data_IF_159245935126
#
_entry.id   IF_159245935126
#
_cell.length_a   1.000
_cell.length_b   1.000
_cell.length_c   1.000
_cell.angle_alpha   90.00
_cell.angle_beta   90.00
_cell.angle_gamma   90.00
#
_symmetry.space_group_name_H-M   'P 1'
#
loop_
_entity.id
_entity.type
_entity.pdbx_description
1 polymer ?
#
# COMPACT_ATOMS: atom_id res chain seq x y z
N UNK A 1 12.72 -25.07 -11.41
CA UNK A 1 12.21 -26.09 -11.81
C UNK A 1 10.64 -25.92 -11.62
N UNK A 2 10.15 -25.29 -10.86
CA UNK A 2 9.20 -25.12 -10.64
C UNK A 2 8.67 -23.09 -10.27
N UNK A 3 7.53 -22.60 -11.32
CA UNK A 3 6.82 -21.83 -10.90
C UNK A 3 5.64 -21.62 -10.56
N UNK A 4 5.67 -20.64 -9.65
CA UNK A 4 3.83 -20.42 -8.70
C UNK A 4 3.45 -18.99 -8.65
N UNK A 5 2.54 -19.00 -9.49
CA UNK A 5 1.63 -17.81 -10.12
C UNK A 5 0.42 -17.83 -9.48
N UNK A 6 -0.22 -16.50 -9.26
CA UNK A 6 -1.15 -16.04 -8.87
C UNK A 6 -2.51 -16.95 -9.77
N UNK A 7 -2.29 -16.20 -11.36
CA UNK A 7 -2.92 -16.64 -12.19
C UNK A 7 -1.88 -17.10 -13.33
N UNK A 8 -1.81 -18.29 -13.67
CA UNK A 8 -1.16 -19.38 -14.47
C UNK A 8 -1.16 -18.62 -15.96
N UNK A 9 -2.79 -18.27 -16.32
CA UNK A 9 -3.53 -17.76 -17.76
C UNK A 9 -2.26 -16.11 -18.15
N UNK A 10 -2.39 -15.73 -16.92
CA UNK A 10 -1.47 -14.05 -17.00
C UNK A 10 0.17 -14.64 -17.56
N UNK A 11 0.36 -15.12 -16.42
CA UNK A 11 1.75 -15.67 -16.01
C UNK A 11 2.47 -16.32 -17.22
N UNK A 12 1.57 -17.29 -18.08
CA UNK A 12 1.98 -17.99 -18.78
C UNK A 12 2.36 -17.00 -20.03
N UNK A 13 1.69 -16.04 -20.25
CA UNK A 13 1.86 -14.83 -21.36
C UNK A 13 3.45 -14.39 -21.04
N UNK A 14 3.96 -14.33 -20.35
CA UNK A 14 5.11 -13.65 -19.44
C UNK A 14 5.98 -14.67 -20.02
N UNK A 15 5.62 -16.25 -19.14
CA UNK A 15 6.69 -16.74 -19.52
C UNK A 15 7.38 -17.32 -21.05
N UNK A 16 6.30 -17.14 -22.09
CA UNK A 16 6.53 -17.44 -23.04
C UNK A 16 7.02 -16.30 -23.69
N UNK A 17 7.11 -14.95 -23.40
CA UNK A 17 7.77 -13.90 -23.91
C UNK A 17 9.14 -13.85 -23.69
N UNK A 18 9.38 -14.60 -22.54
CA UNK A 18 10.92 -14.97 -22.26
C UNK A 18 11.30 -16.04 -22.61
N UNK A 19 10.72 -17.10 -22.95
CA UNK A 19 10.92 -18.54 -23.44
C UNK A 19 11.26 -19.15 -22.47
N UNK A 20 10.78 -18.96 -21.46
CA UNK A 20 10.73 -19.80 -20.07
C UNK A 20 9.90 -20.96 -20.17
N UNK A 21 10.77 -21.82 -20.59
CA UNK A 21 10.05 -23.79 -20.46
C UNK A 21 10.00 -24.05 -18.74
N UNK A 22 9.38 -23.97 -18.12
CA UNK A 22 9.31 -24.17 -16.71
C UNK A 22 7.58 -25.19 -16.46
N UNK A 23 7.52 -25.79 -15.18
CA UNK A 23 6.62 -26.02 -14.66
C UNK A 23 6.15 -25.07 -13.71
N UNK A 24 4.88 -24.75 -14.35
CA UNK A 24 3.97 -23.66 -13.99
C UNK A 24 2.50 -24.27 -12.92
N UNK A 25 2.23 -23.41 -11.97
CA UNK A 25 1.39 -23.76 -10.87
C UNK A 25 -0.01 -23.01 -10.47
N UNK A 26 -0.59 -23.06 -10.30
CA UNK A 26 -1.34 -22.17 -9.66
C UNK A 26 -1.55 -21.81 -7.92
N UNK A 27 -0.79 -21.10 -7.33
CA UNK A 27 -0.82 -20.45 -5.81
C UNK A 27 -1.71 -19.17 -5.84
N UNK A 28 -2.32 -19.45 -5.10
CA UNK A 28 -3.74 -18.51 -4.91
C UNK A 28 -4.45 -18.58 -3.31
N UNK A 29 -4.44 -17.29 -2.93
CA UNK A 29 -5.17 -17.33 -1.62
C UNK A 29 -6.20 -18.78 -0.97
N UNK A 30 -6.80 -19.52 -2.13
CA UNK A 30 -7.70 -20.22 -1.72
C UNK A 30 -6.99 -21.81 -1.52
N UNK A 31 -5.38 -21.91 -2.25
CA UNK A 31 -5.40 -23.08 -2.34
C UNK A 31 -4.06 -22.93 -1.71
N UNK A 32 -3.30 -21.93 -1.40
CA UNK A 32 -1.62 -21.56 -1.11
C UNK A 32 -1.82 -22.50 0.48
N UNK A 33 -2.75 -22.98 1.52
CA UNK A 33 -2.45 -23.91 2.54
C UNK A 33 -2.54 -25.16 2.28
N UNK A 34 -2.77 -25.71 1.11
CA UNK A 34 -2.83 -27.09 0.33
C UNK A 34 -1.84 -27.43 -0.30
N UNK A 35 -1.32 -25.71 -1.15
CA UNK A 35 -0.08 -26.37 -1.42
C UNK A 35 1.42 -26.45 -0.74
N UNK A 36 1.46 -25.54 -0.34
CA UNK A 36 2.55 -25.24 0.83
C UNK A 36 3.47 -26.32 1.49
N UNK A 37 2.71 -27.22 1.54
CA UNK A 37 3.50 -28.45 2.27
C UNK A 37 4.20 -29.34 1.38
N UNK A 38 3.26 -29.32 -0.11
CA UNK A 38 4.09 -29.99 -1.56
C UNK A 38 5.13 -29.63 -1.68
N UNK A 39 4.99 -28.12 -1.60
CA UNK A 39 6.05 -27.05 -2.19
C UNK A 39 7.36 -26.91 -1.15
N UNK A 40 7.35 -27.02 0.10
CA UNK A 40 8.28 -27.30 0.72
C UNK A 40 8.95 -29.27 0.72
N UNK A 41 8.00 -29.89 0.44
CA UNK A 41 8.62 -31.11 -0.02
C UNK A 41 9.29 -31.24 -0.93
N UNK A 42 9.18 -30.57 -1.98
CA UNK A 42 10.10 -30.18 -3.40
C UNK A 42 11.41 -29.41 -2.94
N UNK A 43 11.03 -28.44 -2.14
CA UNK A 43 12.61 -27.99 -1.65
C UNK A 43 13.48 -28.57 -1.37
N UNK A 44 12.65 -29.54 0.08
CA UNK A 44 13.56 -29.95 0.71
C UNK A 44 14.00 -31.24 0.20
N UNK A 45 13.83 -31.67 -1.38
CA UNK A 45 14.63 -32.80 -2.48
C UNK A 45 15.50 -32.00 -3.22
N UNK A 46 15.67 -30.22 -2.81
CA UNK A 46 16.96 -29.86 -3.43
C UNK A 46 16.35 -28.86 -5.21
N UNK A 47 14.99 -29.01 -5.15
CA UNK A 47 14.02 -28.13 -6.22
C UNK A 47 14.71 -27.12 -5.70
N UNK A 48 14.27 -26.03 -6.69
CA UNK A 48 14.12 -24.21 -6.71
C UNK A 48 12.82 -23.87 -7.68
N UNK A 49 11.99 -23.25 -6.55
CA UNK A 49 11.05 -22.67 -6.80
C UNK A 49 10.75 -21.19 -6.88
N UNK A 50 10.90 -20.73 -7.92
CA UNK A 50 10.03 -19.09 -8.29
C UNK A 50 8.39 -19.15 -7.88
N UNK A 51 8.68 -17.78 -7.02
CA UNK A 51 7.08 -17.30 -6.38
C UNK A 51 6.79 -16.07 -7.18
N UNK A 52 5.88 -15.68 -8.32
CA UNK A 52 5.14 -14.66 -8.86
C UNK A 52 3.89 -14.08 -8.93
N UNK A 53 3.86 -13.28 -8.64
CA UNK A 53 2.25 -12.50 -9.10
C UNK A 53 1.94 -11.40 -10.39
N UNK A 54 1.03 -11.39 -10.13
CA UNK A 54 0.66 -10.74 -11.50
C UNK A 54 0.57 -9.81 -11.43
N UNK A 55 0.81 -9.05 -10.65
CA UNK A 55 1.37 -7.22 -10.61
C UNK A 55 1.99 -6.86 -9.01
N UNK A 56 2.97 -6.03 -9.19
CA UNK A 56 3.48 -6.05 -7.51
C UNK A 56 5.16 -7.33 -7.27
N UNK A 57 4.99 -7.22 -6.17
CA UNK A 57 5.88 -8.08 -4.85
C UNK A 57 4.73 -8.62 -4.13
N UNK A 58 4.96 -10.03 -4.37
CA UNK A 58 4.46 -11.57 -4.20
C UNK A 58 4.11 -12.05 -2.25
N UNK A 59 3.33 -11.30 -1.53
CA UNK A 59 2.92 -11.54 -0.53
C UNK A 59 2.34 -10.02 0.08
N UNK A 60 2.80 -9.49 -0.80
CA UNK A 60 2.07 -8.01 -0.65
C UNK A 60 0.61 -7.63 -1.14
N UNK A 61 -0.53 -8.01 -0.18
CA UNK A 61 -1.43 -8.19 -0.22
C UNK A 61 -1.74 -9.26 -2.00
N UNK A 62 -1.16 -9.67 -1.63
CA UNK A 62 -0.76 -10.87 -2.87
C UNK A 62 -0.83 -12.40 -1.99
N UNK A 63 -0.97 -13.52 -2.48
CA UNK A 63 -0.70 -15.19 -1.78
C UNK A 63 1.20 -14.88 -1.56
N UNK A 64 1.48 -15.68 -1.06
CA UNK A 64 3.32 -16.07 -0.70
C UNK A 64 3.36 -15.65 0.80
N UNK A 65 2.55 -15.19 1.26
CA UNK A 65 2.83 -14.99 3.38
C UNK A 65 3.16 -16.75 3.60
N UNK A 66 1.58 -17.30 3.33
CA UNK A 66 2.03 -19.00 4.24
C UNK A 66 3.21 -19.56 3.36
N UNK A 67 3.83 -19.63 2.45
CA UNK A 67 4.44 -20.22 1.73
C UNK A 67 5.70 -19.73 2.30
N UNK A 68 6.28 -18.68 2.58
CA UNK A 68 7.76 -18.06 2.98
C UNK A 68 7.80 -18.40 4.22
N UNK A 69 6.43 -18.31 5.25
CA UNK A 69 6.54 -18.56 6.55
C UNK A 69 7.41 -20.03 6.27
N UNK A 70 6.13 -21.01 6.66
CA UNK A 70 7.07 -22.20 6.42
C UNK A 70 8.35 -22.28 5.13
N UNK A 71 8.83 -22.18 4.60
CA UNK A 71 10.03 -22.29 4.40
C UNK A 71 10.96 -21.75 5.63
N UNK A 72 10.89 -20.59 5.82
CA UNK A 72 11.71 -19.84 6.91
C UNK A 72 11.57 -21.12 8.25
N UNK A 73 9.95 -21.65 8.42
CA UNK A 73 10.46 -22.76 9.97
C UNK A 73 10.82 -24.37 9.51
N UNK A 74 11.48 -24.47 7.93
CA UNK A 74 11.54 -25.46 7.60
C UNK A 74 13.38 -25.06 7.21
N UNK A 75 14.00 -23.98 7.57
CA UNK A 75 15.39 -23.71 7.18
C UNK A 75 15.50 -23.67 5.81
N UNK A 76 14.70 -23.41 5.00
CA UNK A 76 14.85 -23.32 3.41
C UNK A 76 14.86 -22.00 3.37
N UNK A 77 16.06 -21.32 2.63
CA UNK A 77 16.38 -19.74 2.15
C UNK A 77 15.30 -19.23 1.52
N UNK A 78 15.23 -18.32 1.68
CA UNK A 78 14.04 -17.18 0.94
C UNK A 78 14.70 -15.80 0.52
N UNK A 79 14.75 -16.09 -0.96
CA UNK A 79 15.09 -14.73 -1.74
C UNK A 79 13.94 -13.78 -2.42
N UNK A 80 14.19 -12.61 -1.42
CA UNK A 80 12.86 -11.68 -2.24
C UNK A 80 13.70 -10.55 -3.10
N UNK A 81 13.69 -10.72 -4.49
CA UNK A 81 14.24 -9.54 -5.50
C UNK A 81 13.57 -8.32 -5.07
N UNK A 82 14.12 -6.82 -4.60
CA UNK A 82 13.79 -5.80 -5.22
C UNK A 82 12.64 -5.67 -6.14
N UNK A 83 11.87 -5.32 -6.00
CA UNK A 83 10.72 -5.01 -7.22
C UNK A 83 9.88 -4.33 -6.94
N UNK A 84 8.64 -4.03 -7.81
CA UNK A 84 7.59 -2.74 -8.13
C UNK A 84 6.34 -2.87 -7.29
N UNK A 85 6.18 -2.31 -6.33
CA UNK A 85 5.22 -1.54 -5.45
C UNK A 85 4.18 -0.99 -4.89
N UNK A 86 2.81 -0.68 -5.54
CA UNK A 86 2.41 0.46 -5.36
C UNK A 86 1.96 1.49 -4.88
N UNK A 87 2.26 0.63 -3.10
CA UNK A 87 2.18 1.82 -2.53
C UNK A 87 3.25 2.79 -1.94
N UNK A 88 4.64 2.27 -2.06
CA UNK A 88 5.72 3.00 -2.37
C UNK A 88 5.38 4.41 -3.14
N UNK A 89 5.39 4.26 -4.13
CA UNK A 89 5.66 5.88 -4.77
C UNK A 89 4.43 6.05 -4.64
N UNK A 90 2.86 5.77 -4.16
CA UNK A 90 1.68 6.52 -3.85
C UNK A 90 2.37 7.14 -2.70
N UNK A 91 2.85 6.87 -1.50
CA UNK A 91 3.19 6.96 -0.30
C UNK A 91 4.24 8.43 -0.64
N UNK A 92 5.10 8.24 -1.21
CA UNK A 92 6.24 9.18 -1.60
C UNK A 92 5.97 10.32 -2.34
N UNK A 93 4.71 10.05 -3.34
CA UNK A 93 3.92 10.81 -4.39
C UNK A 93 2.70 12.34 -3.29
N UNK A 94 2.05 11.32 -2.10
CA UNK A 94 1.15 11.82 -1.54
C UNK A 94 1.42 13.35 -0.75
N UNK A 95 2.83 13.80 -0.74
CA UNK A 95 3.50 14.95 0.26
C UNK A 95 2.85 14.85 2.12
N UNK A 96 2.42 13.68 2.38
CA UNK A 96 2.18 13.43 3.55
C UNK A 96 3.75 12.51 3.92
N UNK A 97 3.99 12.86 5.40
CA UNK A 97 4.91 12.06 6.18
C UNK A 97 5.46 10.43 5.71
N UNK A 98 6.42 10.42 5.15
CA UNK A 98 6.42 9.02 5.14
C UNK A 98 7.81 7.94 5.32
N UNK A 99 8.31 8.53 6.38
CA UNK A 99 9.25 8.06 7.38
C UNK A 99 8.63 6.71 8.78
N UNK A 100 8.00 7.18 8.72
CA UNK A 100 7.12 6.14 9.65
C UNK A 100 5.40 6.28 8.66
N UNK A 101 4.99 4.67 8.36
CA UNK A 101 3.75 4.24 8.22
C UNK A 101 3.45 3.23 8.50
N UNK A 102 1.92 3.04 8.29
CA UNK A 102 1.41 1.71 8.44
C UNK A 102 0.68 1.39 7.19
N UNK A 103 0.95 -0.04 6.43
CA UNK A 103 0.29 -0.74 5.39
C UNK A 103 -0.79 -1.34 5.95
N UNK A 104 -2.17 -1.38 5.44
CA UNK A 104 -3.19 -2.00 5.80
C UNK A 104 -3.88 -2.59 4.59
N UNK A 105 -3.43 -2.55 3.42
CA UNK A 105 -3.87 -2.82 2.44
C UNK A 105 -5.27 -2.81 2.21
N UNK A 106 -6.37 -4.08 1.77
CA UNK A 106 -7.71 -4.14 1.32
C UNK A 106 -8.33 -4.58 2.80
N UNK A 107 -9.35 -3.12 3.14
CA UNK A 107 -10.07 -3.32 4.37
C UNK A 107 -10.99 -4.40 4.40
N UNK A 108 -11.99 -5.07 5.33
CA UNK A 108 -12.46 -5.86 5.44
C UNK A 108 -13.47 -5.59 4.63
N UNK A 109 -14.37 -6.70 3.81
CA UNK A 109 -15.24 -5.91 2.95
C UNK A 109 -16.53 -5.74 4.04
N UNK A 110 -16.83 -6.22 4.71
CA UNK A 110 -18.07 -6.19 5.44
C UNK A 110 -17.88 -6.70 7.30
N UNK A 111 -17.58 -7.77 7.70
CA UNK A 111 -17.42 -8.02 8.89
C UNK A 111 -16.06 -7.50 9.79
N UNK A 112 -15.91 -6.72 10.70
CA UNK A 112 -14.80 -6.18 11.19
C UNK A 112 -14.26 -5.28 10.55
N UNK A 113 -15.01 -4.43 9.27
CA UNK A 113 -14.41 -3.41 8.68
C UNK A 113 -14.42 -2.19 9.70
N UNK A 114 -15.72 -1.60 10.38
CA UNK A 114 -15.78 -0.55 11.05
C UNK A 114 -14.83 -0.94 12.47
N UNK A 115 -14.75 -2.23 13.17
CA UNK A 115 -13.91 -1.87 14.14
C UNK A 115 -12.54 -1.43 13.59
N UNK A 116 -12.10 -2.21 12.46
CA UNK A 116 -10.75 -1.75 11.70
C UNK A 116 -10.50 0.07 11.82
N UNK A 117 -11.23 0.40 11.04
CA UNK A 117 -11.79 2.04 11.30
C UNK A 117 -11.19 2.54 12.90
N UNK A 118 -11.88 1.95 13.52
CA UNK A 118 -12.07 2.49 14.98
C UNK A 118 -10.85 2.29 15.60
N UNK A 119 -10.40 1.43 14.87
CA UNK A 119 -8.94 1.10 15.67
C UNK A 119 -7.50 1.67 15.17
N UNK A 120 -7.84 2.58 13.84
CA UNK A 120 -7.02 3.30 13.34
C UNK A 120 -6.99 4.69 13.72
N UNK A 121 -8.50 5.42 14.33
CA UNK A 121 -8.74 6.59 14.30
C UNK A 121 -7.72 7.63 15.28
N UNK A 122 -6.83 6.94 15.84
CA UNK A 122 -5.85 7.84 16.58
C UNK A 122 -4.35 7.27 16.06
N UNK A 123 -4.52 6.86 15.42
CA UNK A 123 -3.13 6.21 14.48
C UNK A 123 -2.28 7.45 14.13
N UNK A 124 -1.03 7.69 14.61
CA UNK A 124 -0.59 9.01 14.27
C UNK A 124 0.91 8.85 12.90
N UNK A 125 0.68 7.70 12.49
CA UNK A 125 1.47 7.75 11.47
C UNK A 125 0.89 7.55 9.77
N UNK A 126 1.49 8.05 9.05
CA UNK A 126 0.51 8.14 7.79
C UNK A 126 0.56 6.54 7.30
N UNK A 127 -1.25 6.48 7.21
CA UNK A 127 -1.96 4.93 6.77
C UNK A 127 -1.64 4.57 5.58
N UNK A 128 -1.82 3.62 4.45
CA UNK A 128 -2.10 3.21 3.17
C UNK A 128 -2.74 1.74 3.17
N UNK A 129 -3.90 2.12 2.22
CA UNK A 129 -4.99 1.36 1.75
C UNK A 129 -4.83 1.24 0.24
N UNK A 130 -5.41 -0.04 -0.31
CA UNK A 130 -5.64 -0.38 -1.00
C UNK A 130 -7.27 -0.59 -1.36
N UNK A 131 -7.83 -0.19 -2.37
CA UNK A 131 -9.09 0.20 -2.52
C UNK A 131 -9.38 -0.03 -4.03
N UNK A 132 -10.51 -0.94 -4.13
CA UNK A 132 -11.01 -1.12 -5.78
C UNK A 132 -11.75 -0.15 -5.37
N UNK A 133 -11.75 0.49 -7.17
CA UNK A 133 -12.60 1.58 -7.99
C UNK A 133 -14.19 1.57 -7.77
N UNK A 134 -14.69 0.45 -7.32
CA UNK A 134 -16.03 0.32 -7.03
C UNK A 134 -16.68 0.51 -5.92
N UNK A 135 -14.93 0.21 -4.58
CA UNK A 135 -15.84 0.86 -3.73
C UNK A 135 -15.08 2.12 -2.65
N UNK A 136 -14.77 2.90 -4.04
CA UNK A 136 -14.02 3.58 -3.21
C UNK A 136 -14.69 5.14 -3.02
N UNK A 137 -15.26 5.48 -3.24
CA UNK A 137 -16.52 6.74 -2.92
C UNK A 137 -16.60 5.98 -1.35
N UNK A 138 -17.55 4.78 -1.06
CA UNK A 138 -17.77 4.86 0.20
C UNK A 138 -16.91 4.61 0.94
N UNK A 139 -15.78 4.17 0.57
CA UNK A 139 -14.45 3.96 1.74
C UNK A 139 -14.33 5.73 2.28
N UNK A 140 -13.91 6.49 1.23
CA UNK A 140 -13.34 7.62 1.26
C UNK A 140 -14.77 8.32 2.55
N UNK A 141 -16.09 8.09 2.10
CA UNK A 141 -16.81 8.69 3.23
C UNK A 141 -17.30 7.77 4.38
N UNK A 142 -16.55 6.91 4.85
CA UNK A 142 -16.54 6.07 5.98
C UNK A 142 -15.44 6.85 6.79
N UNK A 143 -14.37 7.08 5.61
CA UNK A 143 -13.19 7.45 6.48
C UNK A 143 -13.44 9.52 7.05
N UNK A 144 -14.28 10.13 6.30
CA UNK A 144 -14.62 10.97 6.46
C UNK A 144 -15.44 11.09 7.81
N UNK A 145 -16.14 9.79 7.96
CA UNK A 145 -17.15 10.34 9.34
C UNK A 145 -16.39 9.15 10.80
N UNK A 146 -14.86 8.66 10.02
CA UNK A 146 -14.10 8.11 11.78
C UNK A 146 -13.19 9.23 11.67
N UNK A 147 -12.20 9.85 10.52
CA UNK A 147 -10.94 10.66 10.25
C UNK A 147 -11.30 11.64 10.57
N UNK A 148 -12.69 12.24 10.39
CA UNK A 148 -13.14 13.69 10.38
C UNK A 148 -13.05 14.03 8.98
N UNK A 149 -13.61 15.12 8.31
CA UNK A 149 -13.14 15.34 6.89
C UNK A 149 -12.42 16.78 6.66
N UNK A 150 -11.37 16.73 7.90
CA UNK A 150 -10.21 17.64 7.33
C UNK A 150 -9.23 16.89 7.24
N UNK A 151 -9.07 15.50 7.72
CA UNK A 151 -8.06 14.72 7.60
C UNK A 151 -7.38 14.78 5.90
N UNK A 152 -6.49 15.19 6.28
CA UNK A 152 -5.29 15.48 4.80
C UNK A 152 -5.50 13.78 4.35
N UNK A 153 -5.62 13.37 2.92
CA UNK A 153 -5.55 12.36 1.99
C UNK A 153 -4.99 12.19 0.50
N UNK A 154 -4.63 11.29 0.18
CA UNK A 154 -3.67 11.30 -1.27
C UNK A 154 -4.58 10.30 -1.84
N UNK A 155 -4.93 9.89 -2.80
CA UNK A 155 -5.68 9.09 -3.80
C UNK A 155 -5.20 8.79 -5.16
N UNK A 156 -4.13 7.79 -5.26
CA UNK A 156 -3.33 7.44 -6.22
C UNK A 156 -3.93 6.57 -7.06
N UNK A 157 -4.14 6.70 -8.18
CA UNK A 157 -4.49 5.43 -9.27
C UNK A 157 -3.82 5.61 -10.26
N UNK A 158 -3.59 4.10 -11.12
CA UNK A 158 -3.38 3.51 -12.43
C UNK A 158 -1.89 4.03 -12.26
N UNK A 159 -1.02 3.85 -11.09
CA UNK A 159 0.33 3.98 -10.78
C UNK A 159 1.06 3.43 -11.56
N UNK A 160 2.60 4.46 -12.52
CA UNK A 160 3.34 3.68 -13.47
C UNK A 160 2.29 3.91 -15.01
N UNK A 161 0.65 4.03 -15.24
CA UNK A 161 0.11 3.65 -16.22
C UNK A 161 -0.65 4.67 -17.30
N UNK A 162 -0.85 4.65 -18.13
CA UNK A 162 -1.02 6.01 -19.05
C UNK A 162 -2.54 6.89 -18.14
N UNK A 163 -2.79 6.16 -17.43
CA UNK A 163 -4.17 6.80 -16.66
C UNK A 163 -3.72 7.40 -15.41
N UNK A 164 -2.56 7.38 -15.08
CA UNK A 164 -2.26 7.89 -13.61
C UNK A 164 -2.31 9.20 -13.35
N UNK A 165 -2.95 9.25 -11.89
CA UNK A 165 -3.65 10.54 -11.34
C UNK A 165 -3.46 10.17 -9.92
N UNK A 166 -3.01 11.31 -9.40
CA UNK A 166 -3.23 11.37 -7.96
C UNK A 166 -4.12 12.74 -7.50
N UNK A 167 -5.33 12.56 -6.62
CA UNK A 167 -5.91 13.85 -6.30
C UNK A 167 -5.48 13.55 -4.87
N UNK A 168 -5.37 14.75 -4.23
CA UNK A 168 -4.82 15.13 -2.94
C UNK A 168 -6.05 16.57 -2.31
N UNK A 169 -5.51 16.49 -1.15
CA UNK A 169 -6.70 17.66 -0.23
C UNK A 169 -6.99 16.83 1.14
N UNK A 170 -8.12 17.39 1.56
CA UNK A 170 -8.89 16.83 2.62
C UNK A 170 -9.84 15.62 2.11
N UNK A 171 -10.52 14.87 3.00
CA UNK A 171 -11.33 13.99 2.85
C UNK A 171 -12.98 14.62 2.21
N UNK A 172 -13.02 15.78 2.64
CA UNK A 172 -13.90 16.26 2.30
C UNK A 172 -13.90 16.85 0.55
N UNK A 173 -12.67 17.39 0.46
CA UNK A 173 -12.44 17.44 -1.23
C UNK A 173 -12.66 16.41 -2.27
N UNK A 174 -11.76 15.56 -1.59
CA UNK A 174 -11.94 14.15 -2.24
C UNK A 174 -12.84 13.42 -2.45
N UNK A 175 -13.80 13.61 -1.50
CA UNK A 175 -14.81 12.73 -1.32
C UNK A 175 -15.87 13.31 -2.56
N UNK A 176 -15.94 14.91 -3.04
CA UNK A 176 -16.68 15.79 -3.83
C UNK A 176 -15.90 15.26 -5.13
N UNK A 177 -14.33 15.29 -5.39
CA UNK A 177 -14.28 15.00 -6.59
C UNK A 177 -14.44 14.15 -7.19
N UNK A 178 -14.97 12.51 -6.22
CA UNK A 178 -15.08 11.45 -6.77
C UNK A 178 -16.58 11.17 -6.69
N UNK A 179 -17.23 11.60 -6.21
CA UNK A 179 -18.75 11.92 -6.29
C UNK A 179 -18.87 12.70 -7.66
N UNK A 180 -18.39 13.51 -8.14
CA UNK A 180 -18.13 14.25 -9.60
C UNK A 180 -17.72 13.12 -10.89
N UNK A 181 -16.96 12.16 -10.33
CA UNK A 181 -15.65 11.20 -11.14
C UNK A 181 -15.50 9.93 -11.03
N UNK A 182 -16.15 9.01 -11.43
CA UNK A 182 -16.11 7.80 -11.47
C UNK A 182 -14.74 7.27 -11.39
N UNK A 183 -14.60 6.39 -10.83
CA UNK A 183 -12.71 6.18 -10.26
C UNK A 183 -12.96 4.88 -11.25
N UNK A 184 -11.36 4.76 -11.74
CA UNK A 184 -10.92 3.54 -12.46
C UNK A 184 -9.55 3.09 -12.31
N UNK A 185 -9.72 1.63 -12.56
CA UNK A 185 -8.55 1.10 -12.31
C UNK A 185 -8.15 0.77 -10.57
N UNK A 186 -6.70 0.20 -10.86
CA UNK A 186 -6.07 0.36 -9.22
C UNK A 186 -5.74 1.35 -8.59
N UNK A 187 -6.22 1.24 -7.44
CA UNK A 187 -6.17 2.91 -6.04
C UNK A 187 -5.34 2.11 -5.04
N UNK A 188 -4.69 3.45 -4.69
CA UNK A 188 -3.86 3.26 -3.35
C UNK A 188 -4.15 4.45 -3.19
N UNK A 189 -4.72 4.47 -1.29
CA UNK A 189 -5.02 5.70 -0.58
C UNK A 189 -4.17 5.89 0.25
N UNK A 190 -3.65 6.77 0.57
CA UNK A 190 -2.75 7.41 1.61
C UNK A 190 -3.12 8.30 2.25
N UNK A 191 -3.86 8.21 3.88
CA UNK A 191 -4.49 8.97 4.81
C UNK A 191 -3.23 9.69 5.79
N UNK A 192 -3.08 10.39 6.05
CA UNK A 192 -2.43 11.73 7.69
C UNK A 192 -3.15 10.89 8.62
N UNK A 193 -2.00 10.60 9.28
CA UNK A 193 -1.76 10.15 10.72
C UNK A 193 -2.51 11.26 11.51
N UNK A 194 -2.63 11.44 12.48
CA UNK A 194 -2.85 11.90 13.77
C UNK A 194 -1.72 13.46 13.57
N UNK A 195 -0.42 12.89 13.63
CA UNK A 195 0.71 13.79 13.63
C UNK A 195 1.13 13.83 12.33
N UNK A 196 0.47 14.99 11.55
CA UNK A 196 0.65 14.73 10.11
C UNK A 196 1.85 16.30 9.38
N UNK A 197 2.69 16.06 10.63
CA UNK A 197 4.47 16.23 10.41
C UNK A 197 3.95 18.08 10.36
N UNK A 198 2.94 18.80 10.51
CA UNK A 198 3.08 19.72 11.27
C UNK A 198 3.23 20.10 12.41
N UNK A 199 4.77 21.00 12.58
CA UNK A 199 4.49 21.73 14.06
C UNK A 199 3.55 23.05 13.72
N UNK A 200 3.54 23.39 14.81
CA UNK A 200 2.98 24.66 14.92
C UNK A 200 3.55 26.08 14.92
N UNK A 201 3.66 26.54 13.92
CA UNK A 201 4.60 27.70 13.69
C UNK A 201 4.61 28.81 15.20
N UNK A 202 5.36 28.79 15.18
CA UNK A 202 6.00 29.51 16.61
C UNK A 202 5.81 30.71 15.98
N UNK A 203 5.21 31.36 16.36
CA UNK A 203 5.14 32.83 15.62
C UNK A 203 6.51 33.69 16.56
N UNK A 204 7.66 34.11 15.52
CA UNK A 204 8.99 34.65 16.34
C UNK A 204 8.38 35.57 16.28
N UNK A 205 8.27 35.91 17.94
CA UNK A 205 8.29 37.69 18.60
C UNK A 205 9.10 38.24 18.13
N UNK A 206 8.93 39.02 17.33
CA UNK A 206 9.54 39.95 16.45
C UNK A 206 10.28 41.42 17.68
N UNK A 207 11.01 40.69 18.91
CA UNK A 207 11.12 42.21 19.76
C UNK A 207 11.98 42.87 19.34
N UNK A 208 10.89 44.10 19.40
CA UNK A 208 11.04 45.86 19.35
C UNK A 208 12.70 45.66 19.69
N UNK A 209 13.70 45.80 18.90
CA UNK A 209 15.29 46.71 19.41
C UNK A 209 15.04 47.69 19.21
N UNK A 210 14.94 48.27 20.78
CA UNK A 210 14.74 49.60 21.00
C UNK A 210 16.00 50.15 20.80
N UNK A 211 16.39 50.81 19.86
CA UNK A 211 17.80 51.44 19.58
C UNK A 211 18.31 52.86 20.42
N UNK A 212 19.28 52.08 21.54
CA UNK A 212 19.31 53.16 22.44
C UNK A 212 20.28 54.24 21.72
N UNK A 213 19.76 55.26 21.42
CA UNK A 213 20.52 56.46 21.16
C UNK A 213 21.57 57.16 22.07
N UNK A 214 22.73 56.66 21.61
CA UNK A 214 24.09 57.43 22.31
C UNK A 214 24.31 58.49 21.85
N UNK A 215 24.04 59.41 23.03
CA UNK A 215 24.48 61.19 22.63
C UNK A 215 25.50 61.61 22.73
N UNK A 216 26.70 61.64 21.90
CA UNK A 216 28.30 62.34 21.84
C UNK A 216 28.11 63.78 21.84
N UNK A 217 28.26 63.96 23.21
CA UNK A 217 29.28 65.60 23.29
C UNK A 217 30.09 65.37 23.07
#
# INVERSE_FOLDING_TARGET
DLILAEDTRTSSVLLRHYDIDNELRSHHKFNEHQTAQSVIKRLQSGETVALISDAGTPGISDPGFLLVRECVRNGIEVQTLPGATAFVPALVSSGLPCDKFCFEGFLPQKKGRQTRLQTLQDESRTIIFYESPHRLLKTLQQFSEVFGEKRQVSVCREISKIHEESVRGTLAEVVEHFTQTEPRGEIVIVLAGTDNGEKPVKEKNVSKNKYKKDNIE
#
